data_IF_572153352232
#
_entry.id   IF_572153352232
#
_cell.length_a   1.000
_cell.length_b   1.000
_cell.length_c   1.000
_cell.angle_alpha   90.00
_cell.angle_beta   90.00
_cell.angle_gamma   90.00
#
_symmetry.space_group_name_H-M   'P 1'
#
loop_
_entity.id
_entity.type
_entity.pdbx_description
1 polymer ?
#
# COMPACT_ATOMS: atom_id res chain seq x y z
N UNK A 1 -16.15 23.11 6.93
CA UNK A 1 -15.38 21.81 6.93
C UNK A 1 -14.80 21.49 5.97
N UNK A 2 -13.64 20.51 5.97
CA UNK A 2 -12.92 20.16 4.56
C UNK A 2 -13.82 18.80 4.48
N UNK A 3 -14.04 19.01 3.49
CA UNK A 3 -14.93 17.70 2.82
C UNK A 3 -14.00 16.55 3.04
N UNK A 4 -15.06 15.59 3.64
CA UNK A 4 -14.76 13.93 3.99
C UNK A 4 -14.09 13.18 2.75
N UNK A 5 -12.74 13.24 2.85
CA UNK A 5 -12.13 12.44 1.96
C UNK A 5 -12.97 11.06 1.06
N UNK A 6 -12.76 11.07 0.04
CA UNK A 6 -13.61 9.60 -0.22
C UNK A 6 -12.75 8.33 -0.02
N UNK A 7 -11.81 8.45 0.13
CA UNK A 7 -11.23 7.18 1.33
C UNK A 7 -11.48 6.97 2.63
N UNK A 8 -12.02 7.96 3.58
CA UNK A 8 -13.16 7.97 4.28
C UNK A 8 -14.40 7.05 4.71
N UNK A 9 -14.90 7.54 3.28
CA UNK A 9 -16.18 7.03 2.76
C UNK A 9 -15.96 5.75 2.65
N UNK A 10 -15.41 5.52 1.68
CA UNK A 10 -15.26 4.00 1.54
C UNK A 10 -14.65 2.93 2.80
N UNK A 11 -14.17 3.56 3.35
CA UNK A 11 -13.87 2.55 4.38
C UNK A 11 -14.63 2.80 5.76
N UNK A 12 -15.41 3.90 5.58
CA UNK A 12 -16.64 3.94 6.71
C UNK A 12 -17.86 2.59 5.92
N UNK A 13 -18.09 2.57 4.74
CA UNK A 13 -18.99 1.95 4.11
C UNK A 13 -18.60 0.45 4.07
N UNK A 14 -17.60 -0.42 4.25
CA UNK A 14 -16.80 -1.61 4.02
C UNK A 14 -17.24 -1.63 5.71
N UNK A 15 -16.93 -0.77 6.82
CA UNK A 15 -17.23 -1.14 7.94
C UNK A 15 -18.32 -1.59 7.92
N UNK A 16 -19.31 -0.72 7.84
CA UNK A 16 -20.88 -0.98 7.59
C UNK A 16 -21.47 -2.55 7.24
N UNK A 17 -20.57 -2.96 6.07
CA UNK A 17 -20.63 -4.29 5.75
C UNK A 17 -20.05 -5.54 6.21
N UNK A 18 -19.62 -5.00 7.49
CA UNK A 18 -18.35 -6.53 8.26
C UNK A 18 -19.66 -6.00 9.18
N UNK A 19 -19.83 -5.21 10.22
CA UNK A 19 -20.76 -4.86 11.08
C UNK A 19 -22.75 -5.70 10.98
N UNK A 20 -22.65 -5.79 9.41
CA UNK A 20 -24.18 -6.17 8.82
C UNK A 20 -23.31 -7.97 8.79
N UNK A 21 -22.63 -8.18 8.26
CA UNK A 21 -22.30 -9.84 8.28
C UNK A 21 -22.07 -10.54 9.70
N UNK A 22 -21.33 -9.69 10.24
CA UNK A 22 -21.39 -10.28 12.20
C UNK A 22 -22.57 -10.53 12.94
N UNK A 23 -23.18 -9.85 12.34
CA UNK A 23 -24.38 -9.90 12.58
C UNK A 23 -25.54 -11.35 12.08
N UNK A 24 -25.24 -11.71 11.14
CA UNK A 24 -26.18 -12.58 10.36
C UNK A 24 -25.44 -13.79 10.66
N UNK A 25 -25.95 -15.02 10.93
CA UNK A 25 -25.39 -16.56 10.66
C UNK A 25 -25.68 -17.03 9.46
N UNK A 26 -24.91 -17.01 8.43
CA UNK A 26 -25.32 -17.03 6.80
C UNK A 26 -24.07 -18.43 6.79
N UNK A 27 -24.12 -19.20 5.34
CA UNK A 27 -23.17 -19.89 4.73
C UNK A 27 -22.07 -18.98 4.19
N UNK A 28 -21.31 -18.90 4.19
CA UNK A 28 -19.97 -18.72 3.85
C UNK A 28 -19.54 -17.23 4.62
N UNK A 29 -20.16 -17.06 5.81
CA UNK A 29 -19.83 -15.74 6.91
C UNK A 29 -18.52 -15.42 6.86
N UNK A 30 -17.74 -16.65 7.48
CA UNK A 30 -16.11 -16.62 7.54
C UNK A 30 -15.47 -16.05 6.36
N UNK A 31 -15.98 -16.48 5.15
CA UNK A 31 -15.22 -15.87 3.91
C UNK A 31 -15.70 -14.85 3.71
N UNK A 32 -16.54 -14.02 3.51
CA UNK A 32 -17.32 -12.98 3.64
C UNK A 32 -16.68 -11.83 4.33
N UNK A 33 -16.16 -12.31 5.97
CA UNK A 33 -15.70 -11.16 6.57
C UNK A 33 -13.95 -11.22 5.98
N UNK A 34 -13.62 -12.39 6.27
CA UNK A 34 -11.90 -12.59 5.63
C UNK A 34 -11.61 -11.21 5.06
N UNK A 35 -12.78 -11.55 3.30
CA UNK A 35 -12.45 -10.64 2.37
C UNK A 35 -13.01 -9.17 2.85
N UNK A 36 -13.56 -8.93 3.62
CA UNK A 36 -13.92 -7.63 4.04
C UNK A 36 -12.84 -6.45 5.04
N UNK A 37 -12.39 -8.09 5.79
CA UNK A 37 -11.07 -7.82 6.44
C UNK A 37 -9.53 -7.08 5.70
N UNK A 38 -9.13 -8.14 4.65
CA UNK A 38 -8.72 -7.62 3.66
C UNK A 38 -8.83 -6.68 2.82
N UNK A 39 -10.03 -5.90 2.48
CA UNK A 39 -10.28 -4.78 1.89
C UNK A 39 -10.21 -3.96 2.87
N UNK A 40 -10.83 -3.76 3.95
CA UNK A 40 -10.62 -2.89 5.16
C UNK A 40 -9.05 -2.57 5.47
N UNK A 41 -7.66 -3.38 5.46
CA UNK A 41 -6.92 -3.32 5.53
C UNK A 41 -5.94 -2.47 4.13
N UNK A 42 -6.25 -3.22 3.12
CA UNK A 42 -6.14 -2.28 1.88
C UNK A 42 -6.34 -1.00 1.62
N UNK A 43 -7.51 -0.55 2.19
CA UNK A 43 -8.22 0.68 2.54
C UNK A 43 -7.44 1.69 3.58
N UNK A 44 -6.94 1.09 4.47
CA UNK A 44 -6.16 1.68 5.20
C UNK A 44 -5.10 2.30 4.81
N UNK A 45 -4.14 1.10 4.21
CA UNK A 45 -2.71 1.24 4.04
C UNK A 45 -2.86 2.43 2.87
N UNK A 46 -3.94 2.64 1.89
CA UNK A 46 -4.30 3.60 1.27
C UNK A 46 -4.79 5.17 1.52
N UNK A 47 -5.68 4.91 2.55
CA UNK A 47 -5.44 6.65 3.33
C UNK A 47 -4.60 6.81 3.69
N UNK A 48 -3.26 6.14 4.55
CA UNK A 48 -1.82 6.10 5.16
C UNK A 48 -1.22 6.98 4.30
N UNK A 49 -1.00 6.05 2.71
CA UNK A 49 -0.50 6.37 1.25
C UNK A 49 -0.79 8.41 1.28
N UNK A 50 -1.93 8.39 1.08
CA UNK A 50 -2.85 9.19 0.49
C UNK A 50 -2.45 10.32 1.71
N UNK A 51 -2.93 10.13 3.16
CA UNK A 51 -2.40 11.39 3.87
C UNK A 51 -1.00 11.71 3.86
N UNK A 52 -0.01 11.21 3.10
CA UNK A 52 1.67 11.91 3.37
C UNK A 52 2.18 12.30 4.68
N UNK A 53 1.30 11.93 6.00
CA UNK A 53 2.43 11.71 6.90
C UNK A 53 3.46 10.70 7.35
N UNK A 54 3.29 9.86 6.06
CA UNK A 54 4.18 8.76 6.26
C UNK A 54 5.75 9.83 5.68
N UNK A 55 6.79 9.86 6.61
CA UNK A 55 7.72 10.90 6.08
C UNK A 55 8.94 9.53 5.77
N UNK A 56 8.79 8.62 6.04
CA UNK A 56 10.16 7.38 5.64
C UNK A 56 9.72 6.07 5.70
N UNK A 57 10.36 5.37 5.49
CA UNK A 57 9.68 3.93 5.16
C UNK A 57 9.38 3.24 4.18
N UNK A 58 8.74 1.80 4.18
CA UNK A 58 8.36 1.19 3.38
C UNK A 58 6.93 1.95 2.70
N UNK A 59 6.48 2.26 3.31
CA UNK A 59 4.88 3.14 2.77
C UNK A 59 5.38 4.52 2.07
N UNK A 60 6.33 5.53 2.95
CA UNK A 60 6.97 6.35 2.15
C UNK A 60 7.30 5.72 0.65
N UNK A 61 8.04 5.12 0.73
CA UNK A 61 8.68 4.20 -0.92
C UNK A 61 7.83 4.55 -2.18
N UNK A 62 6.35 3.41 -0.98
CA UNK A 62 5.13 3.27 -1.88
C UNK A 62 4.71 4.44 -2.04
N UNK A 63 4.65 5.42 -1.48
CA UNK A 63 3.73 6.96 -2.00
C UNK A 63 4.12 7.54 -3.02
N UNK A 64 5.53 7.17 -3.24
CA UNK A 64 6.54 8.10 -4.16
C UNK A 64 6.54 7.83 -5.54
N UNK A 65 6.40 9.02 -6.49
CA UNK A 65 5.64 8.36 -7.84
C UNK A 65 6.60 7.49 -8.81
N UNK A 66 7.70 7.70 -8.04
CA UNK A 66 9.30 6.98 -9.13
C UNK A 66 9.96 5.67 -8.21
N UNK A 67 9.17 5.35 -6.58
CA UNK A 67 9.51 4.28 -6.39
C UNK A 67 8.71 3.51 -6.31
N UNK A 68 7.28 3.39 -6.16
CA UNK A 68 6.19 2.72 -6.46
C UNK A 68 6.01 1.73 -7.40
N UNK A 69 6.99 1.97 -8.91
CA UNK A 69 7.27 1.63 -9.60
C UNK A 69 8.19 -0.13 -9.21
N UNK A 70 9.44 0.47 -8.59
CA UNK A 70 10.57 -0.74 -8.34
C UNK A 70 9.61 -1.65 -7.24
N UNK A 71 8.77 -0.89 -6.35
CA UNK A 71 8.50 -1.53 -5.22
C UNK A 71 7.11 -2.37 -5.67
N UNK A 72 6.22 -2.37 -6.47
CA UNK A 72 5.30 -3.01 -6.96
C UNK A 72 5.98 -4.81 -7.88
N UNK A 73 6.97 -3.86 -8.36
CA UNK A 73 7.77 -5.02 -9.26
C UNK A 73 8.02 -5.75 -8.54
N UNK A 74 8.63 -5.39 -6.77
CA UNK A 74 9.29 -6.10 -6.33
C UNK A 74 8.09 -7.45 -5.72
N UNK A 75 7.03 -6.65 -5.29
CA UNK A 75 5.62 -7.71 -5.02
C UNK A 75 5.45 -8.18 -5.99
N UNK A 76 5.40 -7.90 -7.27
CA UNK A 76 4.66 -8.76 -8.53
C UNK A 76 5.14 -10.10 -8.65
N UNK A 77 6.84 -9.95 -8.57
CA UNK A 77 7.87 -10.50 -8.62
C UNK A 77 9.09 -10.87 -7.46
N UNK A 78 8.51 -11.92 -6.38
CA UNK A 78 9.34 -12.30 -5.23
C UNK A 78 10.19 -12.45 -5.61
N UNK A 79 10.49 -13.60 -6.44
CA UNK A 79 11.31 -14.91 -7.06
C UNK A 79 12.69 -14.26 -7.26
N UNK A 80 12.67 -13.04 -8.53
CA UNK A 80 13.36 -12.32 -9.09
C UNK A 80 14.82 -12.18 -8.49
N UNK A 81 16.01 -12.15 -8.92
CA UNK A 81 16.79 -11.82 -8.66
C UNK A 81 17.17 -10.14 -8.74
N UNK A 82 16.67 -9.42 -8.06
CA UNK A 82 16.26 -7.93 -7.83
C UNK A 82 17.92 -7.51 -7.27
N UNK A 83 18.25 -6.78 -8.51
CA UNK A 83 19.84 -5.72 -8.32
C UNK A 83 19.12 -4.49 -8.50
N UNK A 84 20.14 -3.55 -7.40
CA UNK A 84 19.82 -2.14 -7.51
C UNK A 84 19.61 -1.63 -8.84
N UNK A 85 20.63 -1.86 -9.88
CA UNK A 85 20.63 -1.60 -11.23
C UNK A 85 18.48 -1.78 -11.96
N UNK A 86 18.58 -2.67 -11.80
CA UNK A 86 17.49 -3.62 -11.94
C UNK A 86 16.09 -3.01 -11.31
N UNK A 87 16.18 -2.61 -10.14
CA UNK A 87 14.80 -1.54 -9.44
C UNK A 87 15.28 -0.11 -10.37
N UNK A 88 16.25 0.71 -10.28
CA UNK A 88 16.64 1.73 -10.71
C UNK A 88 15.86 1.23 -12.71
N UNK A 89 15.85 0.63 -12.78
CA UNK A 89 15.47 0.43 -14.93
C UNK A 89 13.82 0.56 -14.26
N UNK A 90 13.17 -0.18 -13.51
CA UNK A 90 11.90 -0.23 -13.16
C UNK A 90 11.32 1.07 -12.99
N UNK A 91 12.25 1.59 -11.57
CA UNK A 91 11.82 3.09 -11.47
C UNK A 91 12.07 4.18 -12.50
N UNK A 92 12.56 3.95 -13.54
CA UNK A 92 12.90 4.79 -15.37
C UNK A 92 14.09 5.86 -14.19
N UNK A 93 15.08 5.44 -13.71
CA UNK A 93 16.06 6.48 -12.91
C UNK A 93 17.47 5.68 -13.48
N UNK A 94 18.69 6.52 -13.29
CA UNK A 94 19.66 6.35 -13.18
C UNK A 94 19.98 5.38 -12.29
N UNK A 95 20.81 4.55 -11.48
CA UNK A 95 21.10 3.65 -10.18
C UNK A 95 21.50 4.48 -9.43
N UNK A 96 22.53 5.87 -9.63
CA UNK A 96 22.82 6.44 -8.51
C UNK A 96 21.85 7.20 -7.73
N UNK A 97 20.79 7.97 -8.92
CA UNK A 97 19.56 8.85 -8.28
C UNK A 97 18.54 7.92 -7.63
N UNK A 98 18.42 6.56 -8.03
CA UNK A 98 17.52 5.63 -7.64
C UNK A 98 18.03 5.26 -6.28
N UNK A 99 19.85 5.40 -6.05
CA UNK A 99 20.00 4.61 -4.71
C UNK A 99 19.98 5.87 -3.49
N UNK A 100 20.37 7.03 -3.90
CA UNK A 100 20.15 7.94 -3.31
C UNK A 100 18.19 8.42 -2.76
N UNK A 101 17.51 8.68 -3.21
CA UNK A 101 16.16 8.52 -3.57
C UNK A 101 15.62 7.51 -2.42
N UNK A 102 15.92 6.44 -2.51
CA UNK A 102 15.33 4.87 -1.88
C UNK A 102 16.25 5.02 -0.58
N UNK A 103 17.40 5.10 -0.23
CA UNK A 103 18.03 5.88 0.73
C UNK A 103 17.36 6.54 1.75
N UNK A 104 16.87 7.89 1.60
CA UNK A 104 16.39 9.26 1.33
C UNK A 104 15.00 8.89 1.98
N UNK A 105 14.12 8.09 1.55
CA UNK A 105 12.87 7.56 1.39
C UNK A 105 12.47 6.74 1.87
N UNK A 106 12.68 5.59 1.76
CA UNK A 106 12.59 4.32 2.52
C UNK A 106 13.23 4.34 3.06
N UNK A 107 14.36 4.34 4.04
CA UNK A 107 15.76 4.07 5.11
C UNK A 107 16.38 3.26 4.89
N UNK A 108 17.74 2.78 5.19
CA UNK A 108 18.49 2.08 5.29
C UNK A 108 17.85 0.02 5.18
N UNK A 109 17.90 -0.93 4.84
CA UNK A 109 17.55 -1.92 4.96
C UNK A 109 19.53 -2.31 5.40
N UNK A 110 19.51 -2.32 6.99
CA UNK A 110 20.70 -2.80 7.83
C UNK A 110 20.78 -3.59 7.21
#
# INVERSE_FOLDING_TARGET
MPGRSPAIDSVGGTLELTLAEMREERCGRQAALDRLCELLAIQLLRYLMDAGEVESGLLAGMAHPKLVKALIALHDRPEADWTLNGLAREAGMSRARFASLFRDTVGQVG
#
